data_IF_165963642838
#
_entry.id   IF_165963642838
#
_cell.length_a   1.000
_cell.length_b   1.000
_cell.length_c   1.000
_cell.angle_alpha   90.00
_cell.angle_beta   90.00
_cell.angle_gamma   90.00
#
_symmetry.space_group_name_H-M   'P 1'
#
loop_
_entity.id
_entity.type
_entity.pdbx_description
1 polymer ?
#
# COMPACT_ATOMS: atom_id res chain seq x y z
N UNK A 1 2.14 13.36 5.35
CA UNK A 1 0.25 12.25 5.68
C UNK A 1 0.80 10.93 6.41
N UNK A 2 -0.02 10.30 7.08
CA UNK A 2 -0.10 9.36 7.93
C UNK A 2 -0.48 8.10 7.19
N UNK A 3 0.02 6.65 7.39
CA UNK A 3 -0.19 5.90 6.28
C UNK A 3 -1.74 5.31 6.05
N UNK A 4 -2.25 4.98 7.56
CA UNK A 4 -3.95 5.25 7.19
C UNK A 4 -4.43 5.84 6.67
N UNK A 5 -4.01 7.22 6.77
CA UNK A 5 -4.82 8.53 5.99
C UNK A 5 -4.52 8.25 4.84
N UNK A 6 -3.30 8.00 4.43
CA UNK A 6 -3.08 7.70 2.80
C UNK A 6 -3.80 6.61 2.49
N UNK A 7 -3.66 5.48 3.06
CA UNK A 7 -4.86 3.96 2.59
C UNK A 7 -6.17 4.30 2.48
N UNK A 8 -6.88 5.32 3.48
CA UNK A 8 -8.26 5.80 2.93
C UNK A 8 -8.66 6.73 2.27
N UNK A 9 -7.68 7.70 1.64
CA UNK A 9 -7.62 8.48 0.39
C UNK A 9 -7.91 7.75 -0.31
N UNK A 10 -6.32 7.06 -0.97
CA UNK A 10 -6.14 6.32 -2.16
C UNK A 10 -7.32 4.95 -2.37
N UNK A 11 -8.05 4.11 -0.85
CA UNK A 11 -9.19 3.59 -1.33
C UNK A 11 -10.03 4.26 -1.53
N UNK A 12 -10.78 5.39 -1.65
CA UNK A 12 -11.82 6.38 -1.74
C UNK A 12 -11.10 6.35 -3.15
N UNK A 13 -10.20 7.07 -3.68
CA UNK A 13 -9.95 7.64 -5.35
C UNK A 13 -9.96 6.66 -5.60
N UNK A 14 -9.19 5.46 -6.03
CA UNK A 14 -9.19 4.73 -7.08
C UNK A 14 -10.22 3.22 -6.72
N UNK A 15 -10.43 2.70 -5.97
CA UNK A 15 -11.58 1.57 -5.59
C UNK A 15 -12.83 1.97 -4.94
N UNK A 16 -12.69 3.23 -4.72
CA UNK A 16 -14.62 3.40 -4.39
C UNK A 16 -14.72 2.93 -3.10
N UNK A 17 -13.56 2.52 -2.12
CA UNK A 17 -13.90 2.76 -0.42
C UNK A 17 -14.29 1.14 -0.77
N UNK A 18 -14.08 0.03 -1.92
CA UNK A 18 -14.10 -1.12 -2.01
C UNK A 18 -13.36 -2.21 -1.18
N UNK A 19 -12.41 -1.60 -0.82
CA UNK A 19 -11.26 -2.26 -0.20
C UNK A 19 -11.68 -1.97 1.09
N UNK A 20 -11.00 -3.43 2.24
CA UNK A 20 -11.54 -3.26 3.52
C UNK A 20 -10.54 -2.74 4.01
N UNK A 21 -10.92 -2.10 5.37
CA UNK A 21 -10.13 -1.71 6.49
C UNK A 21 -9.14 -2.20 6.49
N UNK A 22 -7.90 -1.81 6.77
CA UNK A 22 -6.40 -2.18 7.05
C UNK A 22 -5.70 -1.62 7.92
N UNK A 23 -5.15 -2.45 8.79
CA UNK A 23 -4.11 -1.98 10.18
C UNK A 23 -2.77 -1.61 9.10
N UNK A 24 -2.23 -0.08 9.07
CA UNK A 24 -0.50 -0.03 8.40
C UNK A 24 -0.02 0.44 9.55
N UNK A 25 1.39 -0.05 9.71
CA UNK A 25 2.44 -0.21 10.64
C UNK A 25 3.69 0.00 9.60
N UNK A 26 4.43 0.83 9.89
CA UNK A 26 5.66 1.60 9.95
C UNK A 26 6.70 0.51 10.67
N UNK A 27 8.00 0.09 10.30
CA UNK A 27 8.64 -0.83 10.77
C UNK A 27 10.13 -0.37 10.36
N UNK A 28 11.27 -0.75 11.00
CA UNK A 28 12.29 -0.10 10.95
C UNK A 28 13.15 -0.82 9.71
N UNK A 29 13.96 -0.18 8.98
CA UNK A 29 14.83 -0.89 8.25
C UNK A 29 15.61 -2.07 8.51
N UNK A 30 16.05 -1.95 9.50
CA UNK A 30 16.86 -3.47 10.00
C UNK A 30 15.83 -4.66 10.60
N UNK A 31 14.15 -4.73 10.25
CA UNK A 31 13.46 -5.77 10.18
C UNK A 31 13.09 -5.87 9.20
N UNK A 32 12.91 -5.21 8.25
CA UNK A 32 13.20 -5.51 6.45
C UNK A 32 13.94 -5.28 5.83
N UNK A 33 15.27 -5.71 6.00
CA UNK A 33 16.36 -5.22 4.88
C UNK A 33 15.98 -4.94 3.76
N UNK A 34 15.75 -6.59 3.28
CA UNK A 34 15.43 -6.45 2.04
C UNK A 34 13.82 -6.44 1.32
N UNK A 35 12.85 -5.60 1.64
CA UNK A 35 11.70 -5.86 1.40
C UNK A 35 11.33 -4.32 1.99
N UNK A 36 10.24 -3.69 1.25
CA UNK A 36 9.78 -2.51 1.10
C UNK A 36 8.25 -2.52 1.81
N UNK A 37 8.08 -3.19 1.76
CA UNK A 37 6.57 -3.64 2.21
C UNK A 37 6.08 -5.17 2.28
N UNK A 38 4.86 -5.53 2.94
CA UNK A 38 4.27 -6.72 3.01
C UNK A 38 2.87 -6.47 3.46
N UNK A 39 1.83 -7.73 2.95
CA UNK A 39 0.66 -7.64 3.31
C UNK A 39 0.51 -8.57 4.25
N UNK A 40 -0.08 -8.53 5.11
CA UNK A 40 -0.06 -9.95 6.09
C UNK A 40 -1.57 -9.77 5.76
N UNK A 41 -2.50 -11.04 5.08
CA UNK A 41 -3.95 -11.03 4.69
C UNK A 41 -3.79 -12.53 5.15
N UNK A 42 -4.50 -12.75 6.33
CA UNK A 42 -4.00 -14.57 5.98
C UNK A 42 -5.11 -15.24 6.47
N UNK A 43 -5.32 -15.94 6.73
CA UNK A 43 -6.50 -17.45 6.77
C UNK A 43 -7.19 -17.24 8.25
N UNK A 44 -7.33 -15.86 8.25
CA UNK A 44 -8.44 -15.81 9.64
C UNK A 44 -7.81 -15.82 10.92
N UNK A 45 -6.63 -15.55 10.82
CA UNK A 45 -5.44 -14.84 11.78
C UNK A 45 -5.58 -13.24 12.46
N UNK A 46 -5.89 -12.43 11.11
CA UNK A 46 -6.12 -11.27 11.72
C UNK A 46 -7.61 -10.69 10.82
N UNK A 47 -8.54 -10.18 11.65
CA UNK A 47 -9.78 -9.64 11.23
C UNK A 47 -9.89 -8.73 10.06
N UNK A 48 -8.49 -8.41 10.24
CA UNK A 48 -8.37 -7.54 8.53
C UNK A 48 -6.96 -7.41 8.45
N UNK A 49 -6.53 -7.28 6.91
CA UNK A 49 -5.26 -7.12 6.22
C UNK A 49 -4.30 -5.94 7.06
N UNK A 50 -3.15 -6.48 7.70
CA UNK A 50 -2.38 -5.71 8.00
C UNK A 50 -1.40 -5.09 6.86
N UNK A 51 -0.97 -4.35 6.40
CA UNK A 51 0.59 -4.12 5.67
C UNK A 51 1.10 -3.06 6.77
N UNK A 52 2.66 -3.88 6.73
CA UNK A 52 4.07 -3.28 7.23
C UNK A 52 4.67 -2.88 5.76
N UNK A 53 5.13 -1.45 6.69
CA UNK A 53 5.94 -0.52 5.43
C UNK A 53 7.21 -0.15 5.92
N UNK A 54 8.17 -0.16 5.00
CA UNK A 54 9.84 0.20 5.45
C UNK A 54 9.72 1.50 5.62
N UNK A 55 9.83 1.88 6.98
CA UNK A 55 9.40 3.45 7.34
C UNK A 55 11.11 4.34 6.44
N UNK A 56 12.20 3.78 6.27
CA UNK A 56 12.84 3.90 5.82
C UNK A 56 13.32 4.36 4.45
N UNK A 57 12.05 3.94 4.00
CA UNK A 57 11.74 3.93 2.06
C UNK A 57 11.19 5.18 1.56
N UNK A 58 12.06 6.04 0.86
CA UNK A 58 11.23 7.39 1.14
C UNK A 58 10.02 7.20 -0.13
N UNK A 59 9.87 6.22 -0.66
CA UNK A 59 8.45 6.44 -1.69
C UNK A 59 7.34 5.24 -1.11
N UNK A 60 7.05 5.28 -0.05
CA UNK A 60 6.36 4.41 0.89
C UNK A 60 4.96 4.35 0.27
N UNK A 61 4.34 5.51 -0.07
CA UNK A 61 3.26 5.98 -0.94
C UNK A 61 2.94 4.90 -2.40
N UNK A 62 4.10 4.63 -2.77
CA UNK A 62 4.23 3.75 -3.95
C UNK A 62 3.71 2.17 -3.33
N UNK A 63 4.55 2.08 -3.01
CA UNK A 63 4.60 0.59 -1.79
C UNK A 63 3.39 0.40 -1.53
N UNK A 64 2.75 1.36 -0.63
CA UNK A 64 1.24 1.22 -0.20
C UNK A 64 0.31 0.67 -1.26
N UNK A 65 0.79 1.24 -2.27
CA UNK A 65 -0.17 1.29 -3.47
C UNK A 65 0.26 0.07 -3.89
N UNK A 66 1.08 -1.41 -3.82
CA UNK A 66 1.69 -2.10 -4.49
C UNK A 66 0.56 -3.00 -3.34
N UNK A 67 0.92 -3.04 -2.07
CA UNK A 67 0.24 -4.08 -1.43
C UNK A 67 -1.04 -3.94 -1.18
N UNK A 68 -1.93 -2.75 -1.45
CA UNK A 68 -3.10 -2.30 -1.19
C UNK A 68 -3.59 -3.35 -2.97
N UNK A 69 -3.21 -3.44 -3.69
CA UNK A 69 -3.40 -3.88 -5.19
C UNK A 69 -3.24 -5.60 -4.60
N UNK A 70 -2.30 -5.88 -3.93
CA UNK A 70 -2.35 -7.55 -3.13
C UNK A 70 -3.57 -7.49 -2.85
N UNK A 71 -4.39 -6.74 -1.83
CA UNK A 71 -6.08 -6.84 -1.22
C UNK A 71 -6.90 -6.69 -2.25
N UNK A 72 -7.01 -5.91 -3.36
CA UNK A 72 -7.90 -5.62 -4.39
C UNK A 72 -8.00 -7.09 -5.27
N UNK A 73 -7.02 -7.82 -5.56
CA UNK A 73 -6.63 -8.48 -6.98
C UNK A 73 -5.57 -9.53 -6.17
N UNK A 74 -5.85 -10.65 -4.90
CA UNK A 74 -5.44 -11.85 -4.37
C UNK A 74 -4.74 -12.64 -5.26
N UNK A 75 -4.86 -12.75 -6.65
CA UNK A 75 -4.81 -13.92 -7.85
C UNK A 75 -3.45 -13.27 -8.59
N UNK A 76 -3.36 -11.95 -8.53
CA UNK A 76 -2.96 -11.32 -9.43
C UNK A 76 -1.44 -11.16 -9.23
N UNK A 77 -0.57 -12.01 -10.13
CA UNK A 77 0.95 -12.16 -9.91
C UNK A 77 1.56 -10.77 -10.16
N UNK A 78 2.65 -10.68 -9.29
CA UNK A 78 3.93 -9.67 -9.60
C UNK A 78 4.27 -9.95 -11.15
N UNK A 79 4.33 -9.01 -11.81
CA UNK A 79 4.97 -9.17 -13.26
C UNK A 79 4.62 -7.73 -14.05
N UNK A 80 4.44 -7.92 -15.71
CA UNK A 80 4.10 -6.29 -16.28
C UNK A 80 2.46 -5.54 -15.84
N UNK A 81 1.64 -6.84 -16.19
CA UNK A 81 0.39 -6.34 -15.38
C UNK A 81 0.31 -5.85 -14.20
N UNK A 82 1.25 -6.07 -12.77
CA UNK A 82 1.00 -5.55 -11.81
C UNK A 82 1.75 -4.53 -11.64
N UNK A 83 3.04 -4.93 -12.05
CA UNK A 83 4.22 -3.27 -12.20
C UNK A 83 2.88 -2.15 -12.98
N UNK A 84 2.60 -2.06 -14.01
CA UNK A 84 1.05 -1.37 -14.92
C UNK A 84 0.59 -0.48 -14.05
N UNK A 85 0.28 -1.70 -13.21
CA UNK A 85 -1.08 -0.83 -12.17
C UNK A 85 -0.33 0.05 -11.12
N UNK A 86 0.34 -0.24 -10.72
CA UNK A 86 1.11 0.29 -9.84
C UNK A 86 1.49 1.71 -10.53
N UNK A 87 2.33 1.67 -11.54
CA UNK A 87 2.95 2.97 -11.89
C UNK A 87 1.40 3.66 -12.24
N UNK A 88 0.17 3.31 -12.66
CA UNK A 88 -1.20 3.98 -13.13
C UNK A 88 -1.39 4.37 -12.00
N UNK A 89 -1.98 3.26 -11.14
CA UNK A 89 -2.20 4.24 -9.63
C UNK A 89 -1.61 5.05 -8.64
N UNK A 90 -0.28 4.73 -8.91
CA UNK A 90 0.68 5.79 -8.27
C UNK A 90 0.80 7.42 -8.80
N UNK A 91 0.62 7.30 -10.01
CA UNK A 91 0.65 8.37 -10.59
C UNK A 91 -0.91 9.56 -10.17
N UNK A 92 -2.16 8.73 -10.06
CA UNK A 92 -3.10 8.93 -9.58
C UNK A 92 -3.02 9.56 -8.31
N UNK A 93 -3.04 8.33 -7.56
CA UNK A 93 -2.71 8.81 -6.16
C UNK A 93 -1.90 10.23 -5.97
N UNK A 94 -0.51 10.59 -6.96
CA UNK A 94 -0.24 11.77 -6.24
C UNK A 94 -0.51 12.54 -7.07
N UNK A 95 -1.07 12.47 -7.74
CA UNK A 95 -1.57 13.86 -8.37
C UNK A 95 -3.38 14.64 -7.42
N UNK A 96 -3.49 13.61 -7.09
CA UNK A 96 -4.99 13.84 -5.52
C UNK A 96 -4.55 13.92 -4.59
N UNK A 97 -2.87 13.48 -4.00
CA UNK A 97 -2.89 13.93 -2.94
C UNK A 97 -1.55 14.54 -3.08
N UNK A 98 -1.29 15.69 -3.06
CA UNK A 98 -0.05 16.44 -2.79
C UNK A 98 0.54 16.57 -2.17
N UNK A 99 0.43 16.18 -0.87
CA UNK A 99 1.28 16.24 0.51
C UNK A 99 2.09 15.02 1.01
N UNK A 100 1.99 14.04 -0.20
CA UNK A 100 3.29 13.10 -0.02
C UNK A 100 4.90 13.27 0.06
N UNK A 101 4.85 14.81 -0.43
CA UNK A 101 6.30 14.81 0.12
C UNK A 101 6.87 15.79 1.07
N UNK A 102 5.57 15.61 1.79
CA UNK A 102 5.87 16.48 3.34
C UNK A 102 6.27 15.06 4.49
N UNK A 103 6.38 14.19 3.66
CA UNK A 103 6.68 12.69 4.67
C UNK A 103 8.29 12.73 4.99
#
# INVERSE_FOLDING_TARGET
>A
MRPATAYRRINRTIWLNRLPVATIIFVDKPTMPNCYGVTLDDDGVFEQPVIVLNSAHKRWGKTLIHEMIHIAEPSLCHGLVFEALVNRYWRIAKAELKDWSTQ
#
